data_IF_044908191039
#
_entry.id   IF_044908191039
#
_cell.length_a   1.000
_cell.length_b   1.000
_cell.length_c   1.000
_cell.angle_alpha   90.00
_cell.angle_beta   90.00
_cell.angle_gamma   90.00
#
_symmetry.space_group_name_H-M   'P 1'
#
loop_
_entity.id
_entity.type
_entity.pdbx_description
1 polymer ?
#
# COMPACT_ATOMS: atom_id res chain seq x y z
N UNK A 1 -18.80 13.32 15.74
CA UNK A 1 -17.62 13.07 16.26
C UNK A 1 -16.97 13.12 14.91
N UNK A 2 -15.67 14.16 14.50
CA UNK A 2 -15.34 14.08 13.80
C UNK A 2 -14.26 12.82 13.10
N UNK A 3 -14.89 12.12 12.65
CA UNK A 3 -14.22 10.72 12.21
C UNK A 3 -12.94 10.60 11.52
N UNK A 4 -11.71 11.20 12.47
CA UNK A 4 -10.09 11.59 11.83
C UNK A 4 -10.01 10.77 10.58
N UNK A 5 -9.79 10.69 9.72
CA UNK A 5 -9.07 10.20 8.57
C UNK A 5 -7.87 9.86 9.12
N UNK A 6 -7.13 9.42 9.89
CA UNK A 6 -5.54 9.89 10.10
C UNK A 6 -5.00 8.30 9.36
N UNK A 7 -4.23 8.44 9.01
CA UNK A 7 -3.09 7.36 8.39
C UNK A 7 -2.03 6.49 9.62
N UNK A 8 -2.27 5.80 9.28
CA UNK A 8 -1.15 4.97 10.20
C UNK A 8 0.38 5.32 9.95
N UNK A 9 1.18 5.74 11.20
CA UNK A 9 2.40 6.16 10.94
C UNK A 9 3.61 4.70 10.21
N UNK A 10 4.21 5.61 9.39
CA UNK A 10 4.75 4.47 8.76
C UNK A 10 5.43 3.38 9.64
N UNK A 11 6.28 3.97 10.91
CA UNK A 11 6.74 3.04 11.86
C UNK A 11 5.64 1.83 12.48
N UNK A 12 4.57 2.41 12.29
CA UNK A 12 3.25 1.00 12.45
C UNK A 12 3.33 0.23 11.29
N UNK A 13 3.43 0.82 9.95
CA UNK A 13 3.39 -0.29 9.31
C UNK A 13 4.79 -1.45 9.08
N UNK A 14 5.46 -0.58 9.10
CA UNK A 14 7.16 -1.45 9.69
C UNK A 14 7.05 -2.27 10.54
N UNK A 15 6.37 -1.83 11.95
CA UNK A 15 6.18 -2.80 13.07
C UNK A 15 5.27 -4.19 12.72
N UNK A 16 4.17 -3.69 11.84
CA UNK A 16 3.23 -4.59 11.75
C UNK A 16 3.81 -5.90 10.45
N UNK A 17 4.62 -5.70 9.38
CA UNK A 17 5.38 -6.41 9.08
C UNK A 17 6.11 -7.05 9.37
N UNK A 18 6.62 -6.60 9.92
CA UNK A 18 7.90 -7.49 11.03
C UNK A 18 7.03 -8.50 12.24
N UNK A 19 5.91 -8.04 12.92
CA UNK A 19 5.13 -8.92 13.65
C UNK A 19 4.71 -9.98 12.54
N UNK A 20 4.37 -9.93 11.33
CA UNK A 20 3.60 -11.04 10.55
C UNK A 20 5.18 -11.34 10.10
N UNK A 21 6.49 -11.46 10.21
CA UNK A 21 7.35 -12.17 10.11
C UNK A 21 7.98 -11.66 8.51
N UNK A 22 7.80 -10.76 8.13
CA UNK A 22 7.79 -10.07 6.44
C UNK A 22 8.35 -8.57 6.96
N UNK A 23 8.97 -8.63 5.84
CA UNK A 23 9.59 -6.89 5.69
C UNK A 23 8.98 -6.06 4.26
N UNK A 24 9.19 -4.86 4.34
CA UNK A 24 8.94 -3.89 2.63
C UNK A 24 9.92 -4.47 1.52
N UNK A 25 11.11 -5.32 2.09
CA UNK A 25 12.14 -5.49 1.15
C UNK A 25 11.84 -7.14 0.80
N UNK A 26 11.37 -7.53 1.72
CA UNK A 26 10.77 -8.98 1.21
C UNK A 26 9.38 -8.93 0.40
N UNK A 27 8.30 -8.07 0.79
CA UNK A 27 7.31 -8.04 0.10
C UNK A 27 7.48 -7.49 -1.47
N UNK A 28 8.49 -6.47 -1.50
CA UNK A 28 8.85 -5.84 -2.83
C UNK A 28 9.30 -6.62 -3.52
N UNK A 29 10.51 -8.40 -3.37
CA UNK A 29 10.90 -8.72 -4.06
C UNK A 29 9.92 -9.84 -4.56
N UNK A 30 8.55 -10.37 -3.12
CA UNK A 30 7.44 -11.42 -3.67
C UNK A 30 6.72 -10.92 -4.59
N UNK A 31 6.97 -9.47 -4.93
CA UNK A 31 5.64 -9.12 -6.13
C UNK A 31 6.48 -8.49 -7.23
N UNK A 32 7.87 -8.59 -7.57
CA UNK A 32 8.57 -8.99 -8.79
C UNK A 32 8.89 -7.23 -8.64
N UNK A 33 9.29 -6.38 -8.00
CA UNK A 33 9.42 -5.16 -7.50
C UNK A 33 11.29 -4.99 -7.06
N UNK A 34 12.17 -3.97 -7.11
CA UNK A 34 12.68 -3.50 -6.67
C UNK A 34 13.00 -3.49 -5.00
N UNK A 35 13.94 -3.82 -4.03
CA UNK A 35 13.61 -4.05 -2.70
C UNK A 35 13.43 -2.45 -2.07
N UNK A 36 13.47 -1.61 -2.92
CA UNK A 36 12.84 0.11 -2.71
C UNK A 36 11.97 0.12 -2.81
N UNK A 37 11.73 -0.68 -3.93
CA UNK A 37 10.18 0.26 -4.63
C UNK A 37 8.63 0.52 -3.98
N UNK A 38 8.81 -0.81 -2.51
CA UNK A 38 7.50 -0.39 -1.82
C UNK A 38 7.29 0.25 -0.67
N UNK A 39 8.88 0.83 -0.39
CA UNK A 39 8.47 1.81 0.59
C UNK A 39 7.94 3.47 -0.05
N UNK A 40 8.12 3.20 -1.30
CA UNK A 40 7.33 4.58 -2.06
C UNK A 40 6.07 4.51 -1.54
N UNK A 41 5.67 3.40 -0.92
CA UNK A 41 4.09 3.68 -0.98
C UNK A 41 4.06 4.30 0.57
N UNK A 42 5.08 4.28 1.32
CA UNK A 42 5.11 4.92 2.73
C UNK A 42 4.63 6.61 2.39
N UNK A 43 5.55 7.08 1.56
CA UNK A 43 5.77 8.58 1.35
C UNK A 43 4.42 9.27 0.43
N UNK A 44 4.11 8.02 -0.50
CA UNK A 44 3.63 9.21 -2.09
C UNK A 44 2.00 8.08 -2.15
N UNK A 45 1.11 9.01 -2.71
CA UNK A 45 0.16 7.99 -2.77
C UNK A 45 0.52 6.31 -4.20
N UNK A 46 0.69 5.37 -3.82
CA UNK A 46 0.67 4.29 -4.79
C UNK A 46 -0.19 3.41 -4.92
N UNK A 47 -1.74 3.14 -5.29
CA UNK A 47 -2.15 2.33 -5.08
C UNK A 47 -2.02 0.92 -4.82
N UNK A 48 -1.28 0.20 -6.35
CA UNK A 48 -0.57 -0.99 -6.24
C UNK A 48 0.48 -1.44 -4.94
N UNK A 49 0.99 -0.35 -4.64
CA UNK A 49 1.85 -0.66 -3.03
C UNK A 49 1.27 -0.88 -2.24
N UNK A 50 0.40 0.28 -1.71
CA UNK A 50 -0.50 0.05 -0.58
C UNK A 50 -1.78 -1.34 -0.54
N UNK A 51 -1.95 -1.65 -1.68
CA UNK A 51 -2.26 -3.32 -1.95
C UNK A 51 -1.79 -4.06 -1.56
N UNK A 52 -0.52 -4.18 -1.88
CA UNK A 52 0.42 -5.13 -1.34
C UNK A 52 0.96 -5.33 -0.03
N UNK A 53 1.04 -3.78 0.68
CA UNK A 53 1.09 -3.70 2.01
C UNK A 53 -0.17 -4.79 2.77
N UNK A 54 -0.99 -3.85 2.44
CA UNK A 54 -2.41 -4.07 3.69
C UNK A 54 -2.51 -5.56 3.15
N UNK A 55 -2.33 -6.37 1.56
CA UNK A 55 -2.28 -7.67 2.19
C UNK A 55 -1.73 -8.18 2.87
N UNK A 56 -0.25 -7.86 2.89
CA UNK A 56 1.18 -8.84 3.79
C UNK A 56 0.32 -8.20 5.36
N UNK A 57 -0.69 -7.27 5.91
CA UNK A 57 -1.01 -6.87 6.95
C UNK A 57 -2.19 -7.57 7.01
N UNK A 58 -2.91 -8.40 6.26
CA UNK A 58 -4.16 -9.00 6.71
C UNK A 58 -4.92 -7.74 6.52
N UNK A 59 -5.07 -6.54 5.65
CA UNK A 59 -5.68 -5.58 6.17
C UNK A 59 -5.92 -5.23 4.58
N UNK A 60 -7.14 -4.23 4.52
CA UNK A 60 -7.13 -3.19 3.40
C UNK A 60 -6.75 -1.63 3.66
N UNK A 61 -6.47 -1.06 2.35
CA UNK A 61 -5.43 -0.68 2.22
C UNK A 61 -6.07 0.98 2.61
N UNK A 62 -7.69 1.28 2.67
CA UNK A 62 -7.87 2.13 3.29
C UNK A 62 -8.40 2.42 4.53
N UNK A 63 -7.74 0.94 5.35
CA UNK A 63 -7.66 0.92 6.76
C UNK A 63 -6.18 1.53 6.81
N UNK A 64 -5.87 1.34 6.33
CA UNK A 64 -4.67 1.99 6.69
C UNK A 64 -4.24 3.31 6.12
N UNK A 65 -4.45 3.51 4.91
CA UNK A 65 -4.58 5.34 4.81
C UNK A 65 -5.75 5.79 4.14
N UNK A 66 -6.80 5.98 5.43
CA UNK A 66 -8.29 6.77 5.56
C UNK A 66 -8.11 7.42 5.02
N UNK A 67 -7.28 8.32 5.03
CA UNK A 67 -7.15 9.61 3.99
C UNK A 67 -7.10 9.88 2.70
N UNK A 68 -7.01 8.75 1.95
CA UNK A 68 -6.34 8.67 0.69
C UNK A 68 -7.40 8.02 -0.03
N UNK A 69 -8.24 6.72 0.45
CA UNK A 69 -9.50 6.63 0.03
C UNK A 69 -11.00 7.06 0.16
N UNK A 70 -10.68 8.42 1.63
CA UNK A 70 -12.11 9.24 1.52
C UNK A 70 -12.26 10.29 1.09
N UNK A 71 -13.33 10.53 0.57
CA UNK A 71 -13.31 12.31 0.23
C UNK A 71 -13.11 12.87 1.75
N UNK A 72 -12.36 13.62 2.02
CA UNK A 72 -12.34 14.63 3.20
C UNK A 72 -13.80 15.32 3.05
N UNK A 73 -14.75 15.48 2.49
CA UNK A 73 -15.68 16.63 2.51
C UNK A 73 -17.05 15.66 2.82
N UNK A 74 -16.94 14.94 1.24
CA UNK A 74 -18.07 13.99 1.45
C UNK A 74 -18.18 12.60 2.68
N UNK A 75 -17.42 12.16 3.20
CA UNK A 75 -16.86 11.23 3.35
C UNK A 75 -17.00 9.54 2.74
N UNK A 76 -17.55 9.96 1.47
CA UNK A 76 -17.42 9.31 0.09
C UNK A 76 -16.17 7.98 0.39
N UNK A 77 -16.16 6.69 0.13
CA UNK A 77 -15.20 5.81 -0.59
C UNK A 77 -15.15 6.30 -2.38
N UNK A 78 -13.77 6.37 -2.29
CA UNK A 78 -12.82 6.41 -3.49
C UNK A 78 -11.93 5.19 -3.61
N UNK A 79 -12.80 4.55 -5.02
CA UNK A 79 -12.01 3.59 -4.84
C UNK A 79 -10.87 3.87 -6.11
N UNK A 80 -9.52 4.08 -5.60
CA UNK A 80 -8.49 4.02 -5.91
C UNK A 80 -7.73 3.00 -6.94
N UNK A 81 -8.06 1.76 -7.15
CA UNK A 81 -8.07 0.61 -7.72
C UNK A 81 -8.16 0.63 -9.24
N UNK A 82 -9.01 1.75 -9.33
CA UNK A 82 -9.08 2.28 -10.77
C UNK A 82 -7.86 2.65 -11.51
N UNK A 83 -7.19 3.80 -10.50
CA UNK A 83 -5.57 4.26 -11.22
C UNK A 83 -4.46 3.23 -10.97
N UNK A 84 -4.63 2.17 -10.79
CA UNK A 84 -3.38 1.12 -11.12
C UNK A 84 -3.33 0.91 -12.43
N UNK A 85 -2.45 1.27 -12.86
CA UNK A 85 -2.15 0.72 -14.18
C UNK A 85 -1.93 -0.70 -14.39
N UNK A 86 -2.56 -1.36 -15.86
CA UNK A 86 -2.92 -2.35 -15.81
C UNK A 86 -1.26 -3.10 -16.38
N UNK A 87 -1.24 -4.26 -15.79
CA UNK A 87 0.76 -4.91 -15.56
C UNK A 87 1.12 -5.09 -17.27
N UNK A 88 1.80 -4.52 -17.94
CA UNK A 88 2.65 -4.64 -19.36
C UNK A 88 3.30 -5.78 -18.56
N UNK A 89 2.82 -7.08 -19.81
CA UNK A 89 3.82 -8.19 -19.28
C UNK A 89 5.36 -8.55 -20.20
N UNK A 90 5.71 -7.86 -20.07
CA UNK A 90 6.77 -7.47 -21.00
C UNK A 90 8.51 -7.73 -20.56
N UNK A 91 7.88 -7.91 -18.99
CA UNK A 91 9.24 -7.65 -18.30
C UNK A 91 9.98 -8.94 -17.55
N UNK A 92 9.94 -10.50 -17.63
CA UNK A 92 10.20 -11.59 -17.82
C UNK A 92 11.20 -12.09 -18.65
N UNK A 93 12.04 -11.57 -19.30
CA UNK A 93 13.50 -12.53 -19.67
C UNK A 93 14.65 -11.33 -19.87
N UNK A 94 14.82 -11.77 -18.28
CA UNK A 94 16.80 -11.01 -18.45
C UNK A 94 17.24 -12.30 -17.73
N UNK A 95 17.45 -13.51 -18.45
CA UNK A 95 18.59 -14.31 -17.72
C UNK A 95 19.55 -14.13 -16.76
#
# INVERSE_FOLDING_TARGET
MESKLIDWHPADIIAGLRKKGTSMAAESRRNGLSSSTLANALTRPWPKGELIIAKALGTEPWVIWPSRYHDPRTHEFIDRTRLMRARNKNKQNVE
#
